data_IF_215381785741
#
_entry.id   IF_215381785741
#
_cell.length_a   1.000
_cell.length_b   1.000
_cell.length_c   1.000
_cell.angle_alpha   90.00
_cell.angle_beta   90.00
_cell.angle_gamma   90.00
#
_symmetry.space_group_name_H-M   'P 1'
#
loop_
_entity.id
_entity.type
_entity.pdbx_description
1 polymer ?
#
# COMPACT_ATOMS: atom_id res chain seq x y z
N UNK A 1 11.81 15.11 11.07
CA UNK A 1 11.32 14.67 9.16
C UNK A 1 12.06 15.66 7.97
N UNK A 2 12.44 14.97 7.29
CA UNK A 2 13.82 14.77 6.09
C UNK A 2 12.58 15.20 4.95
N UNK A 3 13.48 16.60 4.62
CA UNK A 3 13.15 17.14 3.22
C UNK A 3 13.68 16.72 1.89
N UNK A 4 13.15 16.03 0.89
CA UNK A 4 13.78 15.87 -0.10
C UNK A 4 12.97 16.19 -1.19
N UNK A 5 13.32 17.24 -2.22
CA UNK A 5 12.78 18.31 -2.87
C UNK A 5 11.62 18.63 -2.08
N UNK A 6 9.81 18.52 -2.85
CA UNK A 6 9.13 18.90 -2.59
C UNK A 6 8.33 18.20 -1.71
N UNK A 7 9.06 16.53 -1.00
CA UNK A 7 8.18 15.92 0.16
C UNK A 7 8.99 15.80 1.60
N UNK A 8 7.92 15.92 2.86
CA UNK A 8 8.32 15.86 3.73
C UNK A 8 8.07 14.36 4.46
N UNK A 9 9.64 13.84 4.69
CA UNK A 9 9.73 12.37 4.71
C UNK A 9 9.49 11.74 6.43
N UNK A 10 8.98 11.61 6.95
CA UNK A 10 8.81 10.80 8.80
C UNK A 10 10.23 10.10 8.66
N UNK A 11 10.90 10.81 9.67
CA UNK A 11 12.06 10.19 10.58
C UNK A 11 11.92 8.25 10.24
N UNK A 12 9.96 8.33 11.16
CA UNK A 12 9.95 7.06 11.11
C UNK A 12 10.10 5.31 9.97
N UNK A 13 10.27 5.66 8.96
CA UNK A 13 10.97 5.08 7.83
C UNK A 13 12.42 4.91 7.64
N UNK A 14 12.99 5.30 8.78
CA UNK A 14 14.13 5.06 8.62
C UNK A 14 14.47 4.34 10.15
N UNK A 15 13.75 4.67 11.13
CA UNK A 15 13.86 4.34 12.29
C UNK A 15 13.33 2.97 12.99
N UNK A 16 12.07 3.04 11.82
CA UNK A 16 11.12 1.86 12.27
C UNK A 16 11.53 0.36 11.24
N UNK A 17 11.28 -0.37 12.13
CA UNK A 17 11.35 -2.11 11.44
C UNK A 17 10.34 -2.86 10.52
N UNK A 18 9.77 -3.25 9.66
CA UNK A 18 8.79 -3.52 9.19
C UNK A 18 9.25 -4.48 8.06
N UNK A 19 8.42 -5.83 8.13
CA UNK A 19 8.31 -6.95 6.87
C UNK A 19 7.31 -7.60 7.11
N UNK A 20 6.27 -7.25 5.98
CA UNK A 20 5.06 -7.82 6.12
C UNK A 20 5.03 -9.57 6.49
N UNK A 21 4.57 -9.77 7.48
CA UNK A 21 4.18 -11.19 7.94
C UNK A 21 2.94 -11.72 7.49
N UNK A 22 2.75 -12.09 6.23
CA UNK A 22 1.60 -12.71 5.63
C UNK A 22 0.88 -13.85 6.33
N UNK A 23 2.20 -15.09 6.94
CA UNK A 23 1.90 -16.16 7.97
C UNK A 23 0.75 -15.96 8.77
N UNK A 24 1.41 -14.89 9.28
CA UNK A 24 0.61 -14.19 11.17
C UNK A 24 -0.74 -13.63 10.75
N UNK A 25 -0.68 -12.56 10.13
CA UNK A 25 -1.87 -11.69 9.63
C UNK A 25 -2.59 -11.69 9.01
N UNK A 26 -2.50 -12.85 7.79
CA UNK A 26 -2.95 -13.69 7.05
C UNK A 26 -3.71 -12.40 5.51
N UNK A 27 -3.17 -11.03 6.03
CA UNK A 27 -3.62 -10.06 4.84
C UNK A 27 -4.50 -9.43 5.55
N UNK A 28 -4.99 -9.22 7.14
CA UNK A 28 -6.22 -8.39 7.14
C UNK A 28 -6.53 -7.18 6.29
N UNK A 29 -5.39 -6.44 6.36
CA UNK A 29 -5.10 -5.14 5.69
C UNK A 29 -6.32 -4.52 4.62
N UNK A 30 -6.54 -5.67 3.73
CA UNK A 30 -7.45 -5.62 2.88
C UNK A 30 -8.65 -6.02 3.63
N UNK A 31 -9.16 -6.44 4.73
CA UNK A 31 -10.22 -6.76 5.56
C UNK A 31 -11.09 -5.52 6.41
N UNK A 32 -9.98 -5.27 7.32
CA UNK A 32 -9.93 -4.29 7.96
C UNK A 32 -9.39 -2.50 7.33
N UNK A 33 -9.91 -1.65 8.14
CA UNK A 33 -10.41 -0.14 7.58
C UNK A 33 -11.78 0.54 7.10
N UNK A 34 -11.67 1.22 7.38
CA UNK A 34 -13.19 2.42 7.64
C UNK A 34 -13.08 2.79 6.18
N UNK A 35 -12.47 2.70 4.70
CA UNK A 35 -12.70 2.89 3.86
C UNK A 35 -11.89 2.29 2.52
N UNK A 36 -12.07 2.33 1.48
CA UNK A 36 -11.37 1.38 0.35
C UNK A 36 -10.00 1.77 0.08
N UNK A 37 -9.06 1.47 -0.35
CA UNK A 37 -7.63 1.68 -0.50
C UNK A 37 -7.64 3.02 -1.77
N UNK A 38 -7.08 4.16 -0.99
CA UNK A 38 -7.10 5.37 -1.76
C UNK A 38 -5.92 4.99 -3.11
N UNK A 39 -7.02 5.82 -4.22
CA UNK A 39 -6.46 5.93 -5.29
C UNK A 39 -5.81 7.30 -6.02
N UNK A 40 -5.14 7.18 -7.05
CA UNK A 40 -4.72 8.04 -7.60
C UNK A 40 -5.19 8.26 -8.66
N UNK A 41 -6.00 10.05 -9.48
CA UNK A 41 -6.96 10.12 -10.51
C UNK A 41 -6.54 8.96 -11.88
N UNK A 42 -5.40 9.05 -12.01
CA UNK A 42 -4.83 7.87 -12.91
C UNK A 42 -5.25 6.64 -12.92
N UNK A 43 -5.44 6.16 -11.56
CA UNK A 43 -5.80 5.00 -11.34
C UNK A 43 -7.03 4.24 -11.71
N UNK A 44 -7.43 5.34 -11.57
CA UNK A 44 -9.67 5.16 -11.88
C UNK A 44 -9.53 4.71 -13.45
N UNK A 45 -9.05 5.26 -14.71
CA UNK A 45 -9.04 4.77 -15.64
C UNK A 45 -8.18 3.09 -15.87
N UNK A 46 -7.22 2.98 -14.92
CA UNK A 46 -6.71 1.42 -15.00
C UNK A 46 -7.77 0.62 -14.96
N UNK A 47 -8.44 0.93 -12.96
CA UNK A 47 -9.45 -0.15 -12.95
C UNK A 47 -10.08 -0.43 -13.73
N UNK A 48 -10.81 0.65 -14.72
CA UNK A 48 -12.05 0.18 -15.59
C UNK A 48 -11.05 -0.21 -16.65
N UNK A 49 -10.17 0.22 -17.44
CA UNK A 49 -9.73 -0.75 -18.35
C UNK A 49 -9.24 -2.21 -17.71
N UNK A 50 -8.81 -2.44 -16.76
CA UNK A 50 -8.71 -3.74 -16.72
C UNK A 50 -9.81 -4.79 -15.71
N UNK A 51 -11.04 -4.38 -15.22
CA UNK A 51 -11.97 -4.92 -14.79
C UNK A 51 -12.56 -6.08 -15.67
N UNK A 52 -12.59 -6.04 -16.41
CA UNK A 52 -13.22 -7.18 -17.82
C UNK A 52 -12.11 -8.13 -17.71
N UNK A 53 -10.61 -7.72 -17.25
CA UNK A 53 -10.15 -8.97 -17.34
C UNK A 53 -10.15 -9.66 -16.56
N UNK A 54 -10.01 -9.16 -15.26
CA UNK A 54 -10.10 -9.70 -13.97
C UNK A 54 -11.42 -10.14 -13.12
N UNK A 55 -12.52 -9.94 -14.07
CA UNK A 55 -13.43 -10.10 -13.33
C UNK A 55 -13.47 -11.55 -13.51
N UNK A 56 -12.80 -12.68 -13.43
CA UNK A 56 -12.68 -14.08 -13.43
C UNK A 56 -12.46 -14.55 -11.92
N UNK A 57 -11.43 -13.47 -11.72
CA UNK A 57 -10.57 -13.74 -10.37
C UNK A 57 -11.11 -13.15 -9.16
N UNK A 58 -12.35 -12.38 -9.60
CA UNK A 58 -12.99 -12.09 -8.33
C UNK A 58 -13.91 -12.86 -7.91
N UNK A 59 -14.50 -12.77 -6.67
CA UNK A 59 -15.70 -13.05 -5.67
C UNK A 59 -17.05 -12.84 -6.16
N UNK A 60 -18.11 -13.58 -6.45
CA UNK A 60 -19.03 -13.26 -6.93
C UNK A 60 -19.50 -11.62 -5.97
N UNK A 61 -19.17 -11.88 -4.47
CA UNK A 61 -20.15 -10.34 -4.07
C UNK A 61 -18.97 -9.19 -4.41
N UNK A 62 -17.57 -9.60 -4.51
CA UNK A 62 -16.93 -8.41 -4.67
C UNK A 62 -17.09 -7.73 -6.09
N UNK A 63 -17.61 -8.83 -7.55
CA UNK A 63 -18.22 -8.26 -8.54
C UNK A 63 -19.30 -7.94 -8.65
N UNK A 64 -20.70 -8.08 -7.63
CA UNK A 64 -21.87 -7.27 -7.41
C UNK A 64 -21.67 -6.24 -6.82
N UNK A 65 -20.29 -5.69 -5.94
CA UNK A 65 -20.05 -4.81 -5.49
C UNK A 65 -19.64 -3.92 -6.35
N UNK A 66 -18.73 -4.00 -7.36
CA UNK A 66 -18.32 -3.55 -8.06
C UNK A 66 -18.76 -2.75 -9.04
N UNK A 67 -20.17 -3.84 -9.34
CA UNK A 67 -21.35 -3.69 -9.90
C UNK A 67 -22.21 -2.61 -10.12
N UNK A 68 -21.98 -2.48 -8.64
CA UNK A 68 -23.45 -1.59 -8.00
C UNK A 68 -22.74 0.15 -7.62
N UNK A 69 -21.46 0.04 -7.48
CA UNK A 69 -20.75 1.10 -6.78
C UNK A 69 -19.54 1.63 -7.88
N UNK A 70 -19.51 0.90 -9.04
CA UNK A 70 -18.43 1.26 -10.05
C UNK A 70 -16.69 0.64 -9.71
N UNK A 71 -15.87 0.12 -10.80
CA UNK A 71 -14.55 0.31 -10.51
C UNK A 71 -13.67 1.13 -9.14
N UNK A 72 -14.05 2.46 -9.00
CA UNK A 72 -14.05 3.20 -7.66
C UNK A 72 -14.85 4.01 -7.17
N UNK A 73 -15.00 3.95 -6.24
CA UNK A 73 -16.10 5.40 -6.00
C UNK A 73 -15.55 6.43 -4.74
N UNK A 74 -16.08 7.30 -4.22
CA UNK A 74 -15.78 8.53 -3.27
C UNK A 74 -15.81 7.87 -1.82
N UNK A 75 -14.89 8.44 -1.32
CA UNK A 75 -15.44 7.71 0.24
C UNK A 75 -16.17 8.95 0.97
N UNK A 76 -16.07 9.14 2.34
CA UNK A 76 -16.56 10.14 3.04
C UNK A 76 -16.36 11.53 2.71
N UNK A 77 -15.07 11.53 2.57
CA UNK A 77 -14.00 12.78 2.51
C UNK A 77 -14.07 13.27 1.21
N UNK A 78 -14.45 12.41 0.21
CA UNK A 78 -14.73 12.81 -1.69
C UNK A 78 -13.64 12.56 -1.93
N UNK A 79 -12.53 11.27 -1.09
CA UNK A 79 -11.07 10.85 -2.05
C UNK A 79 -11.65 9.68 -2.67
N UNK A 80 -10.75 9.42 -3.94
CA UNK A 80 -10.90 8.09 -4.77
C UNK A 80 -10.65 6.89 -4.02
N UNK A 81 -11.36 6.01 -3.72
CA UNK A 81 -11.19 4.82 -3.47
C UNK A 81 -11.56 3.29 -4.37
N UNK A 82 -11.11 2.36 -3.86
CA UNK A 82 -11.50 1.23 -4.54
C UNK A 82 -12.79 1.03 -3.52
N UNK A 83 -13.81 0.15 -4.32
CA UNK A 83 -15.41 -0.43 -3.73
C UNK A 83 -14.94 -0.88 -2.29
N UNK A 84 -16.62 -1.08 -1.47
CA UNK A 84 -16.11 -2.25 -0.14
C UNK A 84 -17.47 -3.09 -0.29
N UNK A 85 -17.12 -4.25 -0.13
CA UNK A 85 -18.40 -5.13 -0.10
C UNK A 85 -19.27 -5.13 1.20
N UNK A 86 -20.05 -4.86 1.33
CA UNK A 86 -21.17 -4.33 2.81
C UNK A 86 -20.32 -3.10 3.41
N UNK A 87 -19.40 -2.57 2.65
CA UNK A 87 -18.95 -1.25 3.54
C UNK A 87 -17.46 -2.12 4.88
N UNK A 88 -17.39 -3.23 4.20
CA UNK A 88 -16.44 -4.30 4.96
C UNK A 88 -14.91 -4.19 4.11
N UNK A 89 -14.56 -5.59 3.61
CA UNK A 89 -13.39 -6.08 2.93
C UNK A 89 -13.77 -5.12 1.57
N UNK A 90 -12.04 -5.05 1.05
CA UNK A 90 -12.25 -4.34 -0.39
C UNK A 90 -12.85 -5.05 -1.15
N UNK A 91 -13.69 -4.71 -2.55
CA UNK A 91 -14.28 -5.86 -3.55
C UNK A 91 -13.45 -6.83 -4.32
N UNK A 92 -11.70 -5.68 -4.33
CA UNK A 92 -10.93 -6.96 -5.19
C UNK A 92 -10.10 -7.83 -4.31
N UNK A 93 -10.79 -8.45 -2.97
CA UNK A 93 -10.13 -9.11 -2.05
C UNK A 93 -10.58 -10.03 -2.48
N UNK A 94 -9.72 -11.69 -2.35
CA UNK A 94 -9.86 -13.08 -2.42
C UNK A 94 -9.42 -13.62 -1.16
N UNK A 95 -10.39 -14.46 -0.80
CA UNK A 95 -9.76 -15.54 0.53
C UNK A 95 -9.34 -16.50 -0.39
N UNK A 96 -8.04 -17.71 0.27
CA UNK A 96 -7.45 -18.86 -0.51
C UNK A 96 -7.82 -20.05 0.74
N UNK A 97 -8.09 -21.21 0.33
CA UNK A 97 -8.88 -22.01 1.22
C UNK A 97 -8.59 -21.92 2.92
N UNK A 98 -7.50 -21.55 3.15
CA UNK A 98 -6.99 -21.06 4.42
C UNK A 98 -6.93 -19.71 5.19
N UNK A 99 -8.03 -19.00 4.34
CA UNK A 99 -8.03 -17.51 5.08
C UNK A 99 -7.40 -17.05 4.66
N UNK A 100 -5.87 -16.94 3.72
CA UNK A 100 -5.13 -15.72 3.60
C UNK A 100 -6.00 -15.01 2.08
N UNK A 101 -5.86 -13.49 2.53
CA UNK A 101 -6.64 -12.51 1.57
C UNK A 101 -5.32 -12.50 0.99
N UNK A 102 -5.71 -12.44 -0.64
CA UNK A 102 -4.51 -11.80 -2.06
C UNK A 102 -5.88 -10.21 -2.25
N UNK A 103 -4.80 -10.01 -3.67
CA UNK A 103 -5.51 -8.88 -4.43
C UNK A 103 -6.05 -9.66 -5.35
N UNK A 104 -7.03 -9.38 -5.92
CA UNK A 104 -7.27 -10.04 -7.02
C UNK A 104 -6.58 -9.47 -8.62
N UNK A 105 -6.51 -8.21 -8.75
CA UNK A 105 -5.88 -7.42 -9.59
C UNK A 105 -4.36 -7.83 -9.02
N UNK A 106 -3.67 -8.26 -8.55
CA UNK A 106 -1.95 -8.38 -7.72
C UNK A 106 -2.17 -10.18 -8.42
N UNK A 107 -2.89 -10.77 -8.08
CA UNK A 107 -2.79 -12.19 -8.63
C UNK A 107 -2.87 -12.61 -10.26
N UNK A 108 -3.95 -11.19 -10.80
CA UNK A 108 -4.42 -11.53 -12.35
C UNK A 108 -2.53 -10.91 -13.07
N UNK A 109 -1.98 -9.74 -12.12
CA UNK A 109 -0.91 -9.41 -12.61
C UNK A 109 0.21 -10.35 -12.78
N UNK A 110 0.43 -11.42 -11.63
CA UNK A 110 1.24 -12.48 -10.98
C UNK A 110 0.87 -13.43 -12.30
N UNK A 111 -0.04 -13.44 -12.79
CA UNK A 111 -0.41 -14.51 -13.94
C UNK A 111 0.24 -14.43 -15.14
N UNK A 112 0.50 -12.60 -15.96
CA UNK A 112 0.57 -12.46 -16.76
C UNK A 112 -1.12 -12.26 -17.45
N UNK A 113 -1.81 -11.72 -16.76
CA UNK A 113 -2.97 -11.02 -17.69
C UNK A 113 -2.98 -9.54 -17.53
N UNK A 114 -2.23 -9.14 -17.07
CA UNK A 114 -2.16 -7.55 -16.54
C UNK A 114 -1.20 -7.28 -16.45
N UNK A 115 -0.55 -6.07 -16.74
CA UNK A 115 0.89 -5.20 -16.49
C UNK A 115 0.71 -4.24 -15.23
N UNK A 116 -0.54 -4.06 -14.60
CA UNK A 116 -1.17 -3.38 -13.50
C UNK A 116 -0.65 -4.18 -12.17
N UNK A 117 0.15 -4.01 -11.34
CA UNK A 117 0.40 -4.84 -10.20
C UNK A 117 -1.23 -4.88 -8.95
N UNK A 118 -1.10 -3.15 -8.87
CA UNK A 118 -2.41 -3.31 -7.46
C UNK A 118 -1.95 -1.64 -7.57
N UNK A 119 -3.24 -0.91 -6.72
CA UNK A 119 -3.29 0.36 -6.33
C UNK A 119 -2.01 0.96 -5.78
N UNK A 120 -1.33 2.08 -5.93
CA UNK A 120 -0.08 2.42 -5.54
C UNK A 120 -0.11 2.74 -3.42
N UNK A 121 -1.71 2.83 -3.51
CA UNK A 121 -1.32 3.17 -1.76
C UNK A 121 -1.26 1.69 -0.97
N UNK A 122 -1.89 0.39 -2.02
CA UNK A 122 -1.89 -0.94 -1.77
C UNK A 122 -0.19 -0.89 -1.50
N UNK A 123 0.39 -1.08 -2.44
CA UNK A 123 1.98 -1.49 -2.52
C UNK A 123 2.57 -0.84 -1.30
N UNK A 124 2.57 0.72 -1.38
CA UNK A 124 3.62 1.56 -0.53
C UNK A 124 3.29 1.16 0.98
N UNK A 125 2.24 0.22 1.17
CA UNK A 125 1.77 0.12 2.71
C UNK A 125 2.65 -0.39 3.61
N UNK A 126 2.92 -0.07 4.40
CA UNK A 126 2.66 0.48 5.38
C UNK A 126 3.05 2.05 5.51
N UNK A 127 3.33 2.99 4.34
CA UNK A 127 3.70 4.02 4.36
C UNK A 127 2.39 5.03 3.83
N UNK A 128 1.83 6.19 4.03
CA UNK A 128 0.56 6.70 3.86
C UNK A 128 1.29 8.24 2.98
N UNK A 129 0.69 8.81 2.12
CA UNK A 129 0.85 10.13 1.75
C UNK A 129 -0.02 10.89 1.36
N UNK A 130 0.27 12.16 2.38
CA UNK A 130 -1.18 12.59 2.16
C UNK A 130 -0.33 14.43 1.20
N UNK A 131 -1.48 14.46 0.24
CA UNK A 131 -0.98 15.30 -0.92
C UNK A 131 -1.66 16.79 -0.17
N UNK A 132 -0.74 17.70 -0.48
CA UNK A 132 -1.04 19.25 -0.46
C UNK A 132 -0.52 20.10 -1.55
N UNK A 133 -1.13 21.04 -1.16
CA UNK A 133 -0.98 22.22 -2.62
C UNK A 133 0.93 22.32 -3.00
N UNK A 134 1.79 22.47 -1.69
CA UNK A 134 3.04 22.40 -2.48
C UNK A 134 3.90 21.82 -1.69
N UNK A 135 3.44 20.56 -1.24
CA UNK A 135 4.15 19.26 -0.50
C UNK A 135 3.34 18.11 -0.28
N UNK A 136 3.97 16.94 -0.74
CA UNK A 136 3.91 15.65 -0.25
C UNK A 136 4.26 15.58 1.12
N UNK A 137 3.44 14.79 2.08
CA UNK A 137 3.71 14.47 3.41
C UNK A 137 3.84 12.91 3.11
N UNK A 138 4.84 12.51 3.44
CA UNK A 138 5.25 10.69 3.41
C UNK A 138 5.53 10.03 5.13
N UNK A 139 4.32 9.75 5.53
CA UNK A 139 4.17 9.00 6.67
C UNK A 139 4.30 7.20 6.87
N UNK A 140 4.82 6.61 8.17
CA UNK A 140 4.44 5.73 8.51
C UNK A 140 2.99 5.39 8.97
N UNK A 141 2.06 4.93 8.91
CA UNK A 141 1.16 4.18 9.76
C UNK A 141 1.32 3.34 10.41
N UNK A 142 0.95 3.35 11.52
CA UNK A 142 1.40 2.25 13.09
C UNK A 142 -0.03 1.74 12.85
N UNK A 143 -0.12 0.60 12.76
CA UNK A 143 -1.42 0.05 12.54
C UNK A 143 -1.43 -1.12 13.93
N UNK A 144 -2.09 -1.71 14.29
CA UNK A 144 -2.27 -3.18 15.22
C UNK A 144 -2.03 -4.04 14.89
N UNK A 145 -2.94 -4.13 13.95
CA UNK A 145 -2.90 -5.14 12.96
C UNK A 145 -1.51 -5.78 12.29
N UNK A 146 -0.56 -4.79 12.50
CA UNK A 146 0.67 -4.96 11.40
C UNK A 146 1.28 -5.33 12.83
N UNK A 147 1.47 -5.48 13.86
CA UNK A 147 2.35 -5.96 14.87
C UNK A 147 3.39 -7.05 15.27
N UNK A 148 2.98 -8.10 14.15
CA UNK A 148 3.96 -9.52 13.97
C UNK A 148 4.23 -8.88 12.50
N UNK A 149 4.73 -7.67 11.97
CA UNK A 149 5.59 -7.23 10.63
C UNK A 149 6.35 -6.75 11.33
N UNK A 150 5.94 -5.66 12.51
CA UNK A 150 7.11 -5.28 12.76
C UNK A 150 8.14 -5.83 13.61
N UNK A 151 7.21 -6.82 14.28
CA UNK A 151 8.49 -7.78 15.15
C UNK A 151 9.40 -8.71 14.31
N UNK A 152 8.64 -8.93 13.02
CA UNK A 152 9.49 -9.71 12.11
C UNK A 152 11.00 -8.77 11.69
N UNK A 153 9.98 -7.72 11.18
CA UNK A 153 11.25 -5.94 10.87
C UNK A 153 12.29 -6.55 11.40
N UNK A 154 11.90 -6.04 13.03
CA UNK A 154 12.71 -6.54 13.86
C UNK A 154 14.29 -7.17 14.10
N UNK A 155 13.43 -8.60 13.90
CA UNK A 155 14.08 -9.60 13.61
C UNK A 155 15.11 -10.07 12.56
N UNK A 156 14.65 -9.73 11.30
CA UNK A 156 15.13 -9.32 10.11
C UNK A 156 16.47 -7.47 9.98
N UNK A 157 16.00 -6.60 10.92
CA UNK A 157 16.98 -5.57 10.51
C UNK A 157 16.24 -4.72 9.43
N UNK A 158 15.37 -4.83 9.18
CA UNK A 158 14.84 -4.10 7.82
C UNK A 158 13.92 -3.00 8.25
N UNK A 159 14.58 -1.53 7.57
CA UNK A 159 13.75 -0.64 8.17
C UNK A 159 12.55 -0.66 7.15
N UNK A 160 11.80 0.43 7.61
CA UNK A 160 10.14 0.58 6.43
C UNK A 160 10.99 1.11 5.18
N UNK A 161 11.74 1.57 4.97
CA UNK A 161 12.06 1.94 3.76
C UNK A 161 12.42 1.04 2.78
N UNK A 162 13.55 0.57 3.10
CA UNK A 162 14.39 -0.57 2.27
C UNK A 162 13.26 -1.59 2.17
N UNK A 163 12.51 -2.09 3.02
CA UNK A 163 11.09 -3.19 2.72
C UNK A 163 10.45 -2.22 1.64
N UNK A 164 10.34 -1.50 1.42
CA UNK A 164 9.15 -0.46 0.51
C UNK A 164 10.61 -0.13 -0.74
N UNK A 165 11.49 -0.27 -1.08
CA UNK A 165 12.32 -0.09 -1.97
C UNK A 165 11.33 -0.15 -3.52
N UNK A 166 10.76 -1.41 -4.14
CA UNK A 166 10.03 -1.63 -5.28
C UNK A 166 8.78 -0.66 -5.56
N UNK A 167 8.07 -0.34 -4.20
CA UNK A 167 6.87 0.51 -4.60
C UNK A 167 7.21 2.07 -4.32
N UNK A 168 8.02 2.38 -3.45
CA UNK A 168 9.00 3.67 -3.61
C UNK A 168 9.90 4.00 -4.94
N UNK A 169 10.17 3.16 -5.84
CA UNK A 169 11.05 3.33 -6.80
C UNK A 169 9.85 3.51 -8.26
N UNK A 170 9.07 2.71 -7.53
CA UNK A 170 7.54 2.61 -8.59
C UNK A 170 6.88 4.29 -8.80
N UNK A 171 6.30 4.44 -7.54
CA UNK A 171 5.91 5.75 -7.41
C UNK A 171 7.17 7.48 -7.91
N UNK A 172 8.15 6.79 -7.04
CA UNK A 172 9.01 7.99 -7.62
C UNK A 172 10.55 7.90 -8.05
N UNK A 173 10.32 6.96 -8.87
CA UNK A 173 11.76 6.62 -9.43
C UNK A 173 13.15 6.71 -8.62
N UNK A 174 13.80 5.38 -9.15
CA UNK A 174 15.07 5.02 -9.08
C UNK A 174 16.07 6.35 -7.84
N UNK A 175 15.73 8.01 -8.60
CA UNK A 175 16.61 8.98 -8.03
C UNK A 175 15.66 9.38 -6.74
N UNK A 176 15.20 9.26 -6.58
CA UNK A 176 14.66 9.57 -5.17
C UNK A 176 14.57 8.50 -4.29
N UNK A 177 14.65 7.57 -4.32
CA UNK A 177 14.70 5.91 -3.93
C UNK A 177 16.40 6.38 -3.74
N UNK A 178 17.43 6.70 -3.99
CA UNK A 178 18.76 7.18 -3.67
C UNK A 178 18.92 7.58 -3.08
N UNK A 179 18.39 9.14 -3.19
CA UNK A 179 18.34 10.18 -2.77
C UNK A 179 17.41 10.21 -1.08
N UNK A 180 16.78 8.96 -0.85
CA UNK A 180 16.16 8.70 0.74
C UNK A 180 16.87 7.68 1.08
N UNK A 181 17.98 7.28 0.42
CA UNK A 181 18.32 5.89 1.41
C UNK A 181 20.32 6.65 1.69
N UNK A 182 20.76 7.86 0.79
CA UNK A 182 21.65 8.42 1.08
C UNK A 182 21.23 9.44 2.61
N UNK A 183 19.78 9.80 2.45
CA UNK A 183 19.36 10.66 4.14
C UNK A 183 19.55 9.38 5.16
N UNK A 184 18.68 8.56 4.94
CA UNK A 184 19.04 7.25 5.75
C UNK A 184 20.27 6.89 6.30
N UNK A 185 21.20 6.75 5.50
CA UNK A 185 22.59 6.64 5.87
C UNK A 185 23.03 7.76 6.94
N UNK A 186 22.62 9.04 6.78
CA UNK A 186 23.39 10.19 7.26
C UNK A 186 22.19 9.91 8.70
N UNK A 187 20.80 10.05 8.49
CA UNK A 187 20.09 9.80 9.45
C UNK A 187 20.61 8.97 10.61
N UNK A 188 21.32 7.56 10.38
CA UNK A 188 21.70 6.54 10.79
C UNK A 188 22.70 6.65 11.54
N UNK A 189 24.14 7.59 11.16
CA UNK A 189 24.99 8.29 11.66
C UNK A 189 25.21 8.86 12.64
N UNK A 190 23.87 9.98 12.46
CA UNK A 190 23.66 10.99 13.92
C UNK A 190 22.94 10.53 14.72
N UNK A 191 21.76 9.77 14.62
CA UNK A 191 20.55 9.07 15.27
C UNK A 191 20.56 8.17 15.90
N UNK A 192 21.19 7.19 15.00
CA UNK A 192 21.22 5.89 15.65
C UNK A 192 22.18 5.15 16.47
N UNK A 193 22.91 5.64 16.71
CA UNK A 193 23.90 5.94 18.14
C UNK A 193 22.96 5.48 19.57
N UNK A 194 21.95 6.07 19.36
CA UNK A 194 21.50 6.76 20.81
C UNK A 194 20.17 5.41 21.81
N UNK A 195 20.17 4.61 21.10
CA UNK A 195 18.98 3.29 21.47
C UNK A 195 20.64 2.05 22.32
#
# INVERSE_FOLDING_TARGET
MIQIDDKLISEDLFSEEFVCNLAKCKGICCVEGDAGAPLDEDETHILDEIYPKIKSYLRPEGIQAIEEQGTYTLDFEGDLVTPLVNNAECAYVIFDEKGYTKCAIEKAYEDGVIDWQKPISCHLYPIRITEYSNFSAINYHEWDICSDACTLGKELGVKVYQFLKKPLIRKYGEDFYQTLSEAAEEWEKEFGKKK
#
